data_IF_463783311910
#
_entry.id   IF_463783311910
#
_cell.length_a   1.000
_cell.length_b   1.000
_cell.length_c   1.000
_cell.angle_alpha   90.00
_cell.angle_beta   90.00
_cell.angle_gamma   90.00
#
_symmetry.space_group_name_H-M   'P 1'
#
loop_
_entity.id
_entity.type
_entity.pdbx_description
1 polymer ?
#
# COMPACT_ATOMS: atom_id res chain seq x y z
N UNK A 1 -18.02 -8.79 -20.86
CA UNK A 1 -17.24 -7.29 -20.51
C UNK A 1 -16.31 -6.93 -19.76
N UNK A 2 -15.80 -7.71 -18.46
CA UNK A 2 -15.10 -7.24 -17.83
C UNK A 2 -13.95 -7.76 -18.36
N UNK A 3 -13.24 -8.41 -18.34
CA UNK A 3 -12.51 -9.55 -19.28
C UNK A 3 -12.07 -8.73 -20.39
N UNK A 4 -12.59 -7.95 -21.56
CA UNK A 4 -12.54 -7.29 -22.61
C UNK A 4 -12.08 -5.64 -22.07
N UNK A 5 -12.58 -5.17 -21.09
CA UNK A 5 -12.38 -4.14 -20.34
C UNK A 5 -11.02 -3.91 -19.81
N UNK A 6 -10.50 -5.00 -19.22
CA UNK A 6 -9.42 -5.44 -18.49
C UNK A 6 -8.03 -5.59 -19.73
N UNK A 7 -8.45 -6.03 -20.66
CA UNK A 7 -7.92 -5.98 -21.81
C UNK A 7 -7.15 -5.08 -23.06
N UNK A 8 -8.34 -4.59 -22.74
CA UNK A 8 -8.41 -3.07 -24.03
C UNK A 8 -8.23 -1.63 -23.54
N UNK A 9 -8.98 -1.13 -21.98
CA UNK A 9 -8.90 -0.36 -21.46
C UNK A 9 -8.25 -0.54 -19.55
N UNK A 10 -7.53 -1.22 -19.52
CA UNK A 10 -7.01 -1.41 -18.19
C UNK A 10 -7.09 -0.44 -17.15
N UNK A 11 -6.56 0.73 -17.32
CA UNK A 11 -6.12 1.78 -16.47
C UNK A 11 -7.77 2.22 -16.15
N UNK A 12 -8.92 2.32 -17.17
CA UNK A 12 -9.93 2.63 -16.90
C UNK A 12 -10.95 1.39 -15.85
N UNK A 13 -10.71 0.33 -16.46
CA UNK A 13 -11.25 -0.70 -15.57
C UNK A 13 -10.96 -0.64 -14.32
N UNK A 14 -9.30 -0.72 -13.84
CA UNK A 14 -8.81 -0.86 -12.09
C UNK A 14 -9.38 0.76 -11.87
N UNK A 15 -9.60 2.19 -12.23
CA UNK A 15 -10.41 2.78 -11.75
C UNK A 15 -11.56 2.70 -11.42
N UNK A 16 -12.16 1.99 -11.87
CA UNK A 16 -13.61 1.67 -11.33
C UNK A 16 -13.79 0.59 -10.52
N UNK A 17 -13.33 -0.48 -10.59
CA UNK A 17 -12.90 -1.27 -9.59
C UNK A 17 -12.43 -0.83 -8.11
N UNK A 18 -11.27 0.17 -8.04
CA UNK A 18 -11.23 1.19 -7.23
C UNK A 18 -12.43 2.12 -6.69
N UNK A 19 -12.78 2.40 -7.11
CA UNK A 19 -13.82 3.48 -7.07
C UNK A 19 -15.11 2.52 -6.57
N UNK A 20 -15.28 1.71 -6.91
CA UNK A 20 -16.32 0.47 -6.06
C UNK A 20 -16.21 0.04 -5.01
N UNK A 21 -15.36 0.73 -4.35
CA UNK A 21 -14.79 -0.41 -2.96
C UNK A 21 -16.19 0.53 -1.83
N UNK A 22 -16.11 0.06 -1.07
CA UNK A 22 -15.45 -1.64 -0.70
C UNK A 22 -16.03 -2.77 -1.20
N UNK A 23 -15.69 -3.70 -1.82
CA UNK A 23 -15.72 -4.91 -2.56
C UNK A 23 -15.02 -6.04 -1.62
N UNK A 24 -15.98 -7.26 -1.65
CA UNK A 24 -15.23 -8.19 -0.78
C UNK A 24 -14.19 -9.45 -1.13
N UNK A 25 -13.75 -9.33 -2.48
CA UNK A 25 -13.40 -9.99 -3.39
C UNK A 25 -11.20 -9.92 -3.34
N UNK A 26 -11.24 -8.40 -3.47
CA UNK A 26 -10.16 -7.94 -4.05
C UNK A 26 -9.34 -6.48 -3.39
N UNK A 27 -8.90 -6.45 -2.20
CA UNK A 27 -8.11 -5.43 -1.98
C UNK A 27 -7.73 -4.38 -2.34
N UNK A 28 -7.62 -2.63 -2.35
CA UNK A 28 -6.78 -1.67 -3.01
C UNK A 28 -5.82 -2.35 -3.66
N UNK A 29 -4.72 -2.87 -2.54
CA UNK A 29 -3.39 -3.13 -2.92
C UNK A 29 -3.30 -4.32 -3.73
N UNK A 30 -4.01 -5.40 -4.33
CA UNK A 30 -3.84 -6.22 -5.22
C UNK A 30 -4.60 -5.59 -6.69
N UNK A 31 -5.44 -4.72 -6.27
CA UNK A 31 -5.89 -4.27 -7.57
C UNK A 31 -5.27 -2.94 -8.96
N UNK A 32 -4.15 -2.44 -7.33
CA UNK A 32 -3.15 -1.54 -8.22
C UNK A 32 -2.22 -2.42 -8.67
N UNK A 33 -2.07 -3.16 -7.83
CA UNK A 33 -0.62 -4.31 -8.65
C UNK A 33 -0.89 -4.94 -9.69
N UNK A 34 -2.18 -5.45 -10.07
CA UNK A 34 -2.60 -6.10 -10.94
C UNK A 34 -2.35 -5.23 -12.22
N UNK A 35 -2.69 -3.56 -11.86
CA UNK A 35 -3.04 -2.54 -13.11
C UNK A 35 -1.52 -2.51 -13.19
N UNK A 36 -0.91 -2.21 -12.80
CA UNK A 36 0.79 -2.05 -12.73
C UNK A 36 1.71 -3.63 -13.30
N UNK A 37 1.00 -4.48 -12.92
CA UNK A 37 1.59 -5.53 -13.91
C UNK A 37 0.93 -5.37 -15.58
N UNK A 38 -0.41 -4.99 -15.72
CA UNK A 38 -0.94 -4.73 -17.01
C UNK A 38 -0.74 -3.15 -17.41
N UNK A 39 0.63 -2.86 -17.14
CA UNK A 39 1.15 -1.20 -17.83
C UNK A 39 0.88 -0.54 -17.33
N UNK A 40 -0.51 0.43 -16.57
CA UNK A 40 -1.02 0.62 -16.34
C UNK A 40 0.15 1.87 -14.83
N UNK A 41 0.51 3.02 -15.75
CA UNK A 41 1.20 3.72 -14.78
C UNK A 41 0.26 4.17 -13.24
N UNK A 42 0.87 3.86 -12.06
CA UNK A 42 -0.47 4.78 -10.85
C UNK A 42 0.46 5.77 -10.11
N UNK A 43 -0.10 6.51 -10.00
CA UNK A 43 0.22 7.72 -9.21
C UNK A 43 -0.33 8.17 -7.88
N UNK A 44 0.51 8.16 -7.12
CA UNK A 44 0.49 8.67 -5.66
C UNK A 44 -0.70 9.18 -5.09
N UNK A 45 -1.41 9.20 -4.00
CA UNK A 45 -2.31 10.56 -3.63
C UNK A 45 -1.21 11.74 -3.32
N UNK A 46 -1.70 12.57 -3.56
CA UNK A 46 -1.11 14.29 -3.65
C UNK A 46 -1.96 15.23 -3.43
N UNK A 47 -1.95 16.05 -2.66
CA UNK A 47 -2.86 17.30 -2.27
C UNK A 47 -3.48 18.51 -2.96
N UNK A 48 -2.33 18.65 -4.19
CA UNK A 48 -2.93 19.39 -5.06
C UNK A 48 -3.23 18.66 -6.22
N UNK A 49 -3.29 17.70 -6.58
CA UNK A 49 -3.57 16.58 -7.92
C UNK A 49 -5.07 15.58 -7.63
N UNK A 50 -5.12 15.42 -5.95
CA UNK A 50 -5.99 14.10 -5.90
C UNK A 50 -7.10 14.57 -5.31
N UNK A 51 -8.43 13.95 -6.33
CA UNK A 51 -9.90 14.42 -5.84
C UNK A 51 -10.02 13.58 -4.80
N UNK A 52 -11.68 12.84 -4.42
CA UNK A 52 -11.88 12.15 -3.31
C UNK A 52 -11.84 10.41 -4.10
N UNK A 53 -12.49 10.44 -5.48
CA UNK A 53 -12.04 9.35 -6.31
C UNK A 53 -10.77 9.45 -6.85
N UNK A 54 -10.38 7.75 -7.49
CA UNK A 54 -9.83 7.93 -8.24
C UNK A 54 -9.77 8.30 -10.00
N UNK A 55 -8.15 8.80 -10.43
CA UNK A 55 -9.22 9.11 -11.25
C UNK A 55 -7.75 9.12 -12.72
N UNK A 56 -8.63 8.88 -14.03
CA UNK A 56 -7.42 9.07 -15.51
C UNK A 56 -6.88 10.43 -15.49
N UNK A 57 -5.84 10.58 -15.54
CA UNK A 57 -5.40 11.53 -16.31
C UNK A 57 -5.50 11.72 -17.69
N UNK A 58 -5.55 12.56 -18.29
CA UNK A 58 -5.88 13.32 -19.58
C UNK A 58 -4.41 12.97 -19.84
N UNK A 59 -3.74 12.10 -20.36
CA UNK A 59 -2.39 12.30 -21.12
C UNK A 59 -2.35 12.09 -22.59
N UNK A 60 -2.04 13.28 -23.49
CA UNK A 60 -2.20 13.34 -24.82
C UNK A 60 -0.80 12.26 -25.48
N UNK A 61 -0.41 11.60 -24.99
CA UNK A 61 0.72 10.99 -25.11
C UNK A 61 1.05 9.76 -24.69
N UNK A 62 0.44 8.92 -24.01
CA UNK A 62 0.43 7.48 -23.58
C UNK A 62 -0.29 6.67 -23.87
N UNK A 63 -0.34 5.62 -24.27
CA UNK A 63 -1.11 4.33 -24.48
C UNK A 63 -2.19 3.96 -24.04
N UNK A 64 -1.66 4.41 -22.21
CA UNK A 64 -3.19 4.74 -21.80
C UNK A 64 -2.68 5.42 -20.34
N UNK A 65 -3.95 6.23 -19.96
CA UNK A 65 -3.92 7.16 -19.32
C UNK A 65 -3.25 6.53 -17.96
N UNK A 66 -2.13 7.37 -17.02
CA UNK A 66 -1.79 7.29 -15.74
C UNK A 66 -3.34 7.07 -15.06
N UNK A 67 -3.40 6.52 -14.40
CA UNK A 67 -4.69 6.49 -12.45
C UNK A 67 -3.89 6.85 -11.86
N UNK A 68 -4.55 8.05 -11.07
CA UNK A 68 -4.30 8.67 -9.92
C UNK A 68 -5.00 8.30 -8.60
N UNK A 69 -4.20 7.94 -7.60
CA UNK A 69 -5.15 7.54 -6.38
C UNK A 69 -5.96 8.80 -6.00
N UNK A 70 -6.82 8.80 -5.23
CA UNK A 70 -7.93 9.09 -4.74
C UNK A 70 -7.52 9.51 -3.59
N UNK A 71 -8.35 10.52 -2.78
CA UNK A 71 -7.91 11.03 -0.98
C UNK A 71 -8.90 10.05 0.10
N UNK A 72 -9.82 9.35 -1.04
CA UNK A 72 -10.46 8.48 -0.49
C UNK A 72 -9.68 6.55 0.26
N UNK A 73 -8.75 7.12 -0.21
CA UNK A 73 -7.52 5.98 0.44
C UNK A 73 -6.98 6.23 1.81
N UNK A 74 -6.99 7.38 2.17
CA UNK A 74 -6.10 7.95 3.42
C UNK A 74 -7.28 7.63 4.02
N UNK A 75 -7.09 6.81 5.34
CA UNK A 75 -7.38 6.24 6.17
C UNK A 75 -7.17 7.50 7.25
N UNK A 76 -8.91 7.72 7.83
CA UNK A 76 -8.78 8.57 9.10
C UNK A 76 -9.07 9.63 8.26
N UNK A 77 -8.66 10.30 7.06
CA UNK A 77 -9.67 11.65 6.46
C UNK A 77 -10.81 11.12 6.48
N UNK A 78 -11.46 12.70 6.41
CA UNK A 78 -12.72 12.61 6.78
C UNK A 78 -13.39 13.52 5.41
N UNK A 79 -14.57 12.81 4.95
CA UNK A 79 -15.12 12.98 3.44
C UNK A 79 -15.01 14.77 3.45
N UNK A 80 -15.66 15.22 4.13
CA UNK A 80 -15.65 16.94 4.50
C UNK A 80 -14.28 17.30 4.00
N UNK A 81 -13.29 17.00 4.61
CA UNK A 81 -11.80 17.39 5.10
C UNK A 81 -12.02 17.73 3.58
N UNK A 82 -12.03 16.27 3.01
CA UNK A 82 -11.33 16.25 1.34
C UNK A 82 -12.39 16.95 0.46
N UNK A 83 -13.87 17.27 0.70
CA UNK A 83 -14.24 18.62 -0.35
C UNK A 83 -13.63 19.71 0.01
N UNK A 84 -13.17 20.11 1.38
CA UNK A 84 -12.35 21.66 1.81
C UNK A 84 -11.59 21.47 0.83
N UNK A 85 -10.63 20.83 1.03
CA UNK A 85 -9.53 20.75 0.30
C UNK A 85 -9.55 21.14 -1.12
N UNK A 86 -10.54 20.01 -1.94
CA UNK A 86 -10.60 20.62 -3.55
C UNK A 86 -11.51 21.72 -3.44
N UNK A 87 -12.15 22.23 -2.64
CA UNK A 87 -12.61 23.48 -3.13
C UNK A 87 -11.53 24.93 -2.94
N UNK A 88 -10.86 24.43 -2.05
CA UNK A 88 -9.84 25.83 -1.06
C UNK A 88 -8.71 25.51 -2.75
N UNK A 89 -8.36 24.30 -2.92
CA UNK A 89 -7.50 24.20 -4.49
C UNK A 89 -7.90 24.99 -5.74
N UNK A 90 -9.37 25.01 -5.83
CA UNK A 90 -10.20 25.54 -6.94
C UNK A 90 -9.67 26.94 -7.31
N UNK A 91 -9.51 27.75 -5.83
CA UNK A 91 -8.73 29.18 -5.73
C UNK A 91 -7.37 29.36 -6.58
N UNK A 92 -6.67 28.17 -6.26
CA UNK A 92 -4.94 28.15 -6.06
C UNK A 92 -4.49 26.87 -5.91
N UNK A 93 -3.47 26.50 -6.20
CA UNK A 93 -2.33 25.15 -5.15
C UNK A 93 -1.99 25.82 -4.41
N UNK A 94 -2.31 24.62 -3.06
CA UNK A 94 -1.06 24.75 -1.81
C UNK A 94 0.46 24.83 -1.96
N UNK A 95 0.86 25.97 -1.50
CA UNK A 95 2.42 25.99 -1.53
C UNK A 95 3.23 25.20 -0.21
N UNK A 96 2.26 25.38 0.90
CA UNK A 96 2.93 25.16 2.51
C UNK A 96 1.70 24.48 3.21
N UNK A 97 2.20 23.71 4.11
CA UNK A 97 1.46 22.97 4.54
C UNK A 97 0.27 23.98 5.51
N UNK A 98 1.01 24.60 6.13
CA UNK A 98 -0.04 25.86 6.78
C UNK A 98 -0.89 26.87 6.14
N UNK A 99 -0.76 26.62 5.09
CA UNK A 99 -1.60 27.22 3.70
C UNK A 99 -2.62 26.72 3.60
N UNK A 100 -2.50 24.76 3.47
CA UNK A 100 -3.25 24.07 3.65
C UNK A 100 -4.31 23.99 4.69
N UNK A 101 -4.12 24.14 6.03
CA UNK A 101 -4.83 24.13 7.02
C UNK A 101 -5.65 25.17 6.76
N UNK A 102 -5.11 26.21 6.91
CA UNK A 102 -5.98 27.29 6.96
C UNK A 102 -6.93 27.63 5.83
N UNK A 103 -6.80 27.13 4.71
CA UNK A 103 -7.27 27.60 3.47
C UNK A 103 -8.65 26.60 3.22
N UNK A 104 -8.03 25.42 3.78
CA UNK A 104 -9.09 24.39 3.72
C UNK A 104 -10.15 24.03 5.20
N UNK A 105 -9.77 24.47 6.10
CA UNK A 105 -10.55 24.63 7.65
C UNK A 105 -10.06 22.89 8.47
N UNK A 106 -9.10 22.46 7.63
CA UNK A 106 -8.84 20.89 8.29
C UNK A 106 -8.45 20.85 9.86
N UNK A 107 -8.72 19.85 10.44
CA UNK A 107 -8.42 19.64 11.97
C UNK A 107 -7.25 19.08 11.81
N UNK A 108 -6.53 18.54 13.14
CA UNK A 108 -5.45 18.19 13.39
C UNK A 108 -5.48 16.58 12.61
N UNK A 109 -6.47 15.66 12.93
CA UNK A 109 -7.24 14.36 12.66
C UNK A 109 -6.88 14.59 11.13
N UNK A 110 -7.61 14.99 10.18
CA UNK A 110 -7.28 15.34 8.89
C UNK A 110 -6.32 15.46 8.63
N UNK A 111 -5.21 16.26 9.20
CA UNK A 111 -3.70 16.92 8.53
C UNK A 111 -3.10 15.84 8.95
N UNK A 112 -3.15 14.59 10.06
CA UNK A 112 -2.20 14.10 10.51
C UNK A 112 -2.43 12.96 9.26
N UNK A 113 -3.84 12.68 9.24
CA UNK A 113 -3.86 11.66 8.11
C UNK A 113 -3.47 11.68 7.11
N UNK A 114 -3.38 12.95 6.07
CA UNK A 114 -2.83 13.32 5.30
C UNK A 114 -1.10 13.19 5.09
N UNK A 115 -1.09 14.06 6.10
CA UNK A 115 0.86 13.43 6.53
C UNK A 115 1.17 12.38 6.48
N UNK A 116 0.67 11.14 7.49
CA UNK A 116 0.61 9.98 7.74
C UNK A 116 0.87 9.33 5.94
N UNK A 117 0.05 9.18 5.09
CA UNK A 117 -0.73 9.15 4.04
C UNK A 117 0.47 9.51 2.60
N UNK A 118 1.83 10.39 3.46
CA UNK A 118 2.47 11.21 2.35
C UNK A 118 1.91 11.92 1.26
N UNK A 119 0.76 11.91 1.39
CA UNK A 119 0.18 13.12 0.31
C UNK A 119 0.93 14.72 0.21
N UNK A 120 0.95 15.22 1.46
CA UNK A 120 1.86 16.57 1.64
C UNK A 120 2.94 16.29 1.28
N UNK A 121 3.47 15.47 0.31
CA UNK A 121 4.65 15.28 -0.40
C UNK A 121 5.35 16.59 -1.14
N UNK A 122 4.15 16.92 -2.18
CA UNK A 122 4.46 18.52 -3.19
C UNK A 122 5.03 19.35 -2.14
N UNK A 123 4.00 19.51 -0.85
CA UNK A 123 4.74 20.68 0.20
C UNK A 123 5.88 21.00 0.51
N UNK A 124 6.23 19.53 1.49
CA UNK A 124 7.01 19.29 2.64
C UNK A 124 8.42 18.58 2.03
N UNK A 125 8.15 18.21 0.52
CA UNK A 125 9.46 17.25 0.29
C UNK A 125 9.66 15.42 0.63
N UNK A 126 9.28 15.17 2.06
CA UNK A 126 8.76 14.00 2.89
C UNK A 126 8.07 13.79 3.94
N UNK A 127 7.72 12.79 4.28
CA UNK A 127 6.64 12.00 5.06
C UNK A 127 7.27 13.32 6.78
N UNK A 128 8.41 12.57 7.93
CA UNK A 128 8.51 13.40 8.45
C UNK A 128 8.68 15.00 7.94
N UNK A 129 8.92 15.42 7.55
CA UNK A 129 8.84 17.39 7.10
C UNK A 129 7.54 17.20 7.48
N UNK A 130 6.62 16.74 7.17
CA UNK A 130 5.19 17.04 6.92
C UNK A 130 4.77 17.03 8.51
N UNK A 131 4.94 15.93 9.35
CA UNK A 131 4.50 15.57 10.47
C UNK A 131 4.89 16.46 11.07
N UNK A 132 6.35 17.20 11.25
CA UNK A 132 7.06 18.11 11.90
C UNK A 132 5.92 19.41 11.48
N UNK A 133 5.39 20.08 10.35
CA UNK A 133 5.47 21.14 9.96
C UNK A 133 4.03 21.03 10.64
N UNK A 134 3.19 20.38 10.78
CA UNK A 134 1.80 19.64 11.57
C UNK A 134 2.11 19.90 13.09
N UNK A 135 2.92 19.23 13.56
CA UNK A 135 3.19 19.85 15.44
C UNK A 135 3.31 20.84 15.39
N UNK A 136 4.40 21.72 14.19
CA UNK A 136 4.81 22.97 14.95
C UNK A 136 3.38 24.20 14.67
N UNK A 137 1.85 23.39 14.03
CA UNK A 137 1.11 24.67 13.57
C UNK A 137 0.23 24.94 14.71
N UNK A 138 0.40 25.86 15.66
CA UNK A 138 -0.24 26.21 16.84
C UNK A 138 -2.27 25.97 16.25
N UNK A 139 -2.71 25.82 17.48
CA UNK A 139 -3.82 25.71 17.63
C UNK A 139 -4.81 27.33 17.38
N UNK A 140 -5.29 27.65 16.74
CA UNK A 140 -6.11 28.92 16.83
C UNK A 140 -6.68 28.76 18.62
N UNK A 141 -5.96 29.73 18.73
CA UNK A 141 -6.57 30.19 20.46
C UNK A 141 -7.83 31.31 19.84
N UNK A 142 -8.81 30.93 20.75
CA UNK A 142 -9.99 31.81 19.89
C UNK A 142 -9.80 33.24 21.05
N UNK A 143 -9.39 33.23 22.06
CA UNK A 143 -8.92 34.98 22.56
C UNK A 143 -7.66 35.64 22.14
N UNK A 144 -6.98 34.93 20.80
CA UNK A 144 -6.19 35.94 20.33
C UNK A 144 -6.19 35.99 19.11
N UNK A 145 -7.48 36.29 18.32
CA UNK A 145 -7.50 36.48 16.97
C UNK A 145 -7.08 37.95 16.61
N UNK A 146 -6.33 38.36 16.82
CA UNK A 146 -5.62 39.57 16.34
C UNK A 146 -5.60 39.24 14.21
N UNK A 147 -6.25 39.97 13.80
CA UNK A 147 -6.49 39.80 12.17
C UNK A 147 -5.34 40.43 11.58
N UNK A 148 -3.97 40.71 12.37
CA UNK A 148 -2.39 41.62 11.33
C UNK A 148 -1.77 40.27 12.14
N UNK A 149 -1.83 39.16 12.70
CA UNK A 149 -0.38 38.57 12.51
C UNK A 149 -0.42 37.74 11.81
N UNK A 150 0.66 37.83 10.77
CA UNK A 150 1.14 36.90 9.65
C UNK A 150 1.46 35.71 10.52
N UNK A 151 1.34 34.45 10.54
CA UNK A 151 1.86 33.79 10.91
C UNK A 151 3.32 33.22 10.92
N UNK A 152 3.86 33.69 12.14
CA UNK A 152 5.23 33.80 11.96
C UNK A 152 5.86 32.68 11.60
N UNK A 153 6.48 32.78 10.70
CA UNK A 153 7.60 32.20 9.33
C UNK A 153 8.82 32.27 10.02
N UNK A 154 8.77 32.02 11.31
CA UNK A 154 10.30 32.29 12.24
C UNK A 154 10.84 30.57 12.01
N UNK A 155 10.37 29.66 12.47
CA UNK A 155 10.56 28.59 12.52
C UNK A 155 10.53 27.13 11.34
N UNK A 156 9.65 27.40 10.50
CA UNK A 156 9.67 26.52 9.48
C UNK A 156 10.11 26.28 7.85
N UNK A 157 11.50 27.17 8.22
CA UNK A 157 12.45 27.45 7.31
C UNK A 157 13.96 26.09 7.66
N UNK A 158 13.90 26.24 8.85
CA UNK A 158 15.69 25.88 9.66
C UNK A 158 15.47 24.95 9.79
N UNK A 159 14.75 23.75 9.82
CA UNK A 159 14.62 22.90 10.19
C UNK A 159 14.28 21.44 9.11
N UNK A 160 15.70 20.91 8.69
CA UNK A 160 15.41 19.84 7.13
C UNK A 160 15.87 18.63 8.46
N UNK A 161 14.42 18.07 8.27
CA UNK A 161 14.64 16.65 9.26
C UNK A 161 15.21 15.55 8.02
N UNK A 162 15.96 14.24 8.34
CA UNK A 162 16.38 13.23 7.59
C UNK A 162 15.08 12.62 7.47
N UNK A 163 15.25 12.09 5.70
CA UNK A 163 14.05 11.59 4.78
C UNK A 163 14.12 10.17 5.75
N UNK A 164 12.75 9.51 5.70
CA UNK A 164 11.97 8.19 6.13
C UNK A 164 13.36 7.06 5.28
N UNK A 165 13.65 6.14 6.53
CA UNK A 165 14.22 4.72 5.23
C UNK A 165 13.13 4.01 4.52
N UNK A 166 13.42 3.45 2.99
CA UNK A 166 12.33 2.86 2.54
C UNK A 166 11.67 1.86 3.11
N UNK A 167 12.20 1.53 4.02
CA UNK A 167 11.53 0.52 4.93
C UNK A 167 10.33 0.99 5.48
N UNK A 168 10.55 1.76 6.35
CA UNK A 168 10.23 2.99 6.89
C UNK A 168 8.44 3.44 6.54
N UNK A 169 8.67 4.01 4.94
CA UNK A 169 8.10 4.33 4.48
C UNK A 169 6.93 3.48 3.81
N UNK A 170 7.42 2.44 3.28
CA UNK A 170 6.87 1.12 2.71
C UNK A 170 5.50 1.06 4.24
N UNK A 171 6.31 0.90 5.30
CA UNK A 171 5.22 0.12 6.51
C UNK A 171 4.31 1.41 6.46
N UNK A 172 4.48 2.24 6.83
CA UNK A 172 3.57 4.01 7.03
C UNK A 172 2.48 4.09 5.83
N UNK A 173 3.29 3.30 4.42
CA UNK A 173 2.02 3.58 3.58
C UNK A 173 1.18 2.49 4.06
N UNK A 174 1.03 1.16 3.98
CA UNK A 174 0.22 0.32 4.67
C UNK A 174 -0.43 0.38 5.30
N UNK A 175 -0.35 1.11 6.38
CA UNK A 175 -0.65 1.96 7.49
C UNK A 175 -1.57 2.75 6.95
N UNK A 176 -1.43 3.74 6.26
CA UNK A 176 -1.89 4.73 6.06
C UNK A 176 -3.30 4.53 4.96
N UNK A 177 -3.09 4.08 3.84
CA UNK A 177 -3.38 3.69 2.81
C UNK A 177 -4.29 2.43 2.71
N UNK A 178 -3.59 1.43 3.21
CA UNK A 178 -3.15 -0.32 2.49
C UNK A 178 -2.80 -0.38 1.69
N UNK A 179 -2.05 0.44 0.75
CA UNK A 179 -0.76 -0.34 -0.40
C UNK A 179 0.18 0.48 -0.27
N UNK A 180 1.12 0.12 -0.61
CA UNK A 180 2.19 0.73 -1.55
C UNK A 180 2.32 0.66 -2.85
N UNK A 181 3.05 1.89 -3.18
CA UNK A 181 3.67 2.28 -4.83
C UNK A 181 5.10 2.01 -4.66
N UNK A 182 5.84 1.77 -3.67
CA UNK A 182 7.04 1.27 -3.77
C UNK A 182 7.57 0.08 -3.64
N UNK A 183 8.61 -0.31 -2.71
CA UNK A 183 9.21 -1.64 -2.71
C UNK A 183 8.13 -2.48 -2.20
N UNK A 184 8.09 -4.28 -2.77
CA UNK A 184 7.14 -4.76 -1.81
C UNK A 184 7.89 -5.39 -0.61
N UNK A 185 7.27 -5.37 0.45
CA UNK A 185 7.58 -5.77 2.17
C UNK A 185 8.97 -7.12 1.48
N UNK A 186 8.08 -8.01 1.22
CA UNK A 186 9.58 -9.31 0.52
C UNK A 186 10.91 -8.57 -0.51
N UNK A 187 10.26 -7.42 -1.52
CA UNK A 187 11.66 -7.24 -1.73
C UNK A 187 12.94 -6.79 -0.67
N UNK A 188 12.68 -6.00 0.03
CA UNK A 188 13.48 -5.90 1.19
C UNK A 188 14.14 -7.18 2.30
N UNK A 189 13.33 -8.24 2.50
CA UNK A 189 13.39 -9.25 3.27
C UNK A 189 14.44 -10.01 2.10
N UNK A 190 14.42 -10.24 0.65
CA UNK A 190 15.17 -11.01 -0.22
C UNK A 190 16.66 -11.47 0.01
N UNK A 191 16.82 -9.88 0.49
CA UNK A 191 18.93 -10.25 0.59
C UNK A 191 19.25 -11.35 1.73
N UNK A 192 18.41 -11.48 2.94
CA UNK A 192 18.27 -11.79 4.19
C UNK A 192 18.08 -13.23 4.06
N UNK A 193 18.83 -13.69 5.29
CA UNK A 193 18.18 -15.83 5.25
C UNK A 193 16.90 -15.32 6.11
N UNK A 194 15.97 -16.10 5.77
CA UNK A 194 16.05 -17.66 4.69
C UNK A 194 15.78 -16.73 3.99
N UNK A 195 15.25 -15.70 3.54
CA UNK A 195 14.31 -15.25 2.07
C UNK A 195 14.89 -15.53 0.87
N UNK A 196 16.70 -15.47 0.79
CA UNK A 196 17.44 -15.62 0.12
C UNK A 196 17.77 -16.72 -0.91
N UNK A 197 16.95 -17.78 -0.43
CA UNK A 197 16.97 -19.44 -0.73
C UNK A 197 15.26 -19.23 -1.29
N UNK A 198 14.62 -18.81 -1.23
CA UNK A 198 12.93 -18.46 -1.31
C UNK A 198 12.75 -18.30 -3.18
N UNK A 199 11.87 -18.67 -3.60
CA UNK A 199 11.66 -18.70 -5.47
C UNK A 199 10.79 -17.29 -5.30
N UNK A 200 10.67 -17.29 -6.48
CA UNK A 200 9.90 -16.08 -6.93
C UNK A 200 9.25 -16.39 -7.45
N UNK A 201 7.92 -15.70 -7.46
CA UNK A 201 6.32 -16.52 -8.32
C UNK A 201 6.84 -16.58 -10.10
N UNK A 202 7.79 -16.07 -10.52
CA UNK A 202 8.00 -15.67 -11.54
C UNK A 202 8.94 -17.24 -12.21
N UNK A 203 9.54 -17.38 -11.14
CA UNK A 203 10.61 -18.45 -10.97
C UNK A 203 10.00 -20.40 -11.06
N UNK A 204 8.60 -20.09 -10.73
CA UNK A 204 7.60 -21.13 -10.26
C UNK A 204 7.07 -21.58 -11.98
N UNK A 205 6.74 -20.56 -12.75
CA UNK A 205 6.69 -20.78 -14.54
C UNK A 205 7.26 -21.81 -14.84
N UNK A 206 8.50 -21.37 -14.39
CA UNK A 206 10.10 -22.12 -15.52
C UNK A 206 10.01 -23.60 -14.68
N UNK A 207 9.57 -24.09 -14.01
CA UNK A 207 9.70 -25.19 -13.08
C UNK A 207 8.77 -26.08 -13.35
N UNK A 208 9.82 -26.99 -12.75
CA UNK A 208 8.90 -29.21 -13.82
C UNK A 208 7.94 -29.42 -12.65
N UNK A 209 6.76 -29.63 -12.84
CA UNK A 209 6.08 -30.93 -11.78
C UNK A 209 6.71 -31.41 -10.76
N UNK A 210 6.01 -31.67 -9.84
CA UNK A 210 6.94 -32.57 -8.61
C UNK A 210 8.08 -31.96 -8.04
N UNK A 211 8.50 -31.04 -8.10
CA UNK A 211 9.64 -30.25 -7.87
C UNK A 211 9.59 -29.57 -6.58
N UNK A 212 10.11 -29.98 -5.57
CA UNK A 212 10.79 -29.08 -4.49
C UNK A 212 11.02 -27.77 -4.49
N UNK A 213 10.25 -26.70 -3.89
CA UNK A 213 10.32 -25.22 -3.79
C UNK A 213 10.17 -25.20 -2.11
N UNK A 214 10.87 -24.06 -2.26
CA UNK A 214 10.99 -22.76 -1.02
C UNK A 214 10.56 -21.64 -1.41
N UNK A 215 8.90 -21.24 -1.06
CA UNK A 215 8.65 -19.57 -1.56
C UNK A 215 8.47 -18.78 0.17
N UNK A 216 8.38 -17.84 -0.63
CA UNK A 216 7.82 -16.86 0.59
C UNK A 216 6.95 -15.51 0.51
N UNK A 217 6.02 -14.84 1.22
CA UNK A 217 5.41 -13.82 0.90
C UNK A 217 4.36 -13.73 1.88
N UNK A 218 3.87 -12.51 1.72
CA UNK A 218 2.45 -12.07 2.71
C UNK A 218 1.40 -12.71 2.17
N UNK A 219 0.54 -13.12 3.13
CA UNK A 219 -0.55 -14.21 3.60
C UNK A 219 -1.94 -13.14 3.19
N UNK A 220 -2.03 -12.53 1.78
CA UNK A 220 -3.63 -12.02 1.66
C UNK A 220 -4.90 -12.27 2.06
N UNK A 221 -4.77 -13.84 1.56
CA UNK A 221 -5.95 -14.67 1.47
C UNK A 221 -6.07 -15.90 1.92
N UNK A 222 -6.98 -16.57 2.86
CA UNK A 222 -7.42 -17.93 3.22
C UNK A 222 -8.41 -17.83 3.22
N UNK A 223 -8.48 -19.42 2.59
CA UNK A 223 -10.11 -19.88 1.93
C UNK A 223 -10.18 -21.44 2.64
N UNK A 224 -11.78 -21.73 2.91
CA UNK A 224 -11.78 -23.17 2.93
C UNK A 224 -12.89 -23.41 2.20
N UNK A 225 -12.99 -23.59 1.24
CA UNK A 225 -14.39 -23.68 0.64
C UNK A 225 -15.15 -25.10 1.30
N UNK A 226 -16.35 -25.06 1.06
CA UNK A 226 -16.91 -26.19 1.62
C UNK A 226 -17.19 -27.32 0.74
N UNK A 227 -16.53 -27.52 -0.52
CA UNK A 227 -16.69 -28.63 -1.39
C UNK A 227 -15.33 -28.92 -1.35
N UNK A 228 -14.43 -28.43 -0.89
CA UNK A 228 -12.68 -28.79 -0.84
C UNK A 228 -12.32 -30.24 0.04
N UNK A 229 -13.35 -30.53 0.49
CA UNK A 229 -13.35 -31.87 1.46
C UNK A 229 -12.12 -31.66 2.94
N UNK A 230 -12.24 -29.71 3.34
CA UNK A 230 -11.45 -29.32 4.53
C UNK A 230 -10.05 -29.13 3.84
N UNK A 231 -9.27 -29.24 2.46
CA UNK A 231 -8.45 -28.40 2.22
C UNK A 231 -8.89 -26.44 2.33
N UNK A 232 -7.14 -26.32 3.12
CA UNK A 232 -6.95 -24.82 3.07
C UNK A 232 -6.42 -24.24 1.73
N UNK A 233 -6.66 -23.56 1.19
CA UNK A 233 -6.32 -22.60 0.49
C UNK A 233 -5.88 -21.24 0.52
N UNK A 234 -4.07 -20.99 0.31
CA UNK A 234 -3.72 -19.92 0.84
C UNK A 234 -3.10 -19.01 -0.28
N UNK A 235 -3.28 -17.64 -0.38
CA UNK A 235 -2.72 -16.73 -1.53
C UNK A 235 -1.57 -16.38 -0.89
N UNK A 236 -0.49 -16.41 -1.11
CA UNK A 236 1.08 -15.51 -0.44
C UNK A 236 1.28 -14.48 -1.92
N UNK A 237 1.41 -13.12 -1.65
CA UNK A 237 2.13 -12.34 -2.24
C UNK A 237 3.19 -11.85 -2.07
N UNK A 238 4.13 -11.65 -2.84
CA UNK A 238 5.63 -11.27 -3.23
C UNK A 238 5.76 -10.05 -4.07
N UNK A 239 6.99 -9.92 -4.31
CA UNK A 239 7.27 -8.58 -5.48
C UNK A 239 7.07 -9.25 -6.72
N UNK A 240 6.98 -10.35 -7.20
CA UNK A 240 6.67 -10.37 -8.53
C UNK A 240 5.54 -11.07 -8.86
N UNK A 241 4.62 -11.09 -8.22
CA UNK A 241 3.07 -12.14 -8.25
C UNK A 241 2.84 -12.51 -6.79
N UNK A 242 1.92 -13.41 -7.17
CA UNK A 242 0.78 -13.85 -6.07
C UNK A 242 0.92 -15.68 -6.25
N UNK A 243 1.49 -16.31 -5.27
CA UNK A 243 1.00 -18.05 -5.64
C UNK A 243 -0.03 -18.65 -4.52
N UNK A 244 -0.63 -19.41 -5.17
CA UNK A 244 -1.85 -20.32 -4.19
C UNK A 244 -1.02 -21.73 -3.92
N UNK A 245 -1.31 -21.64 -2.86
CA UNK A 245 -0.61 -22.79 -2.00
C UNK A 245 -1.92 -23.39 -1.62
N UNK A 246 -1.72 -25.03 -1.51
CA UNK A 246 -2.66 -25.96 -1.32
C UNK A 246 -2.06 -26.42 0.16
N UNK A 247 -2.86 -26.61 1.44
CA UNK A 247 -2.72 -27.04 2.52
C UNK A 247 -3.80 -28.10 2.91
N UNK A 248 -3.09 -29.09 2.86
CA UNK A 248 -3.81 -30.78 3.36
C UNK A 248 -4.19 -31.16 5.22
N UNK A 249 -5.22 -31.32 5.41
CA UNK A 249 -5.49 -31.75 6.25
C UNK A 249 -4.45 -32.14 7.44
N UNK A 250 -3.93 -33.08 6.86
CA UNK A 250 -2.48 -33.23 8.04
C UNK A 250 -1.71 -32.28 8.58
N UNK A 251 -1.51 -31.22 7.35
CA UNK A 251 -0.48 -29.99 7.35
C UNK A 251 -1.21 -29.16 8.56
N UNK A 252 -2.44 -29.02 8.05
CA UNK A 252 -3.25 -27.75 8.60
C UNK A 252 -3.01 -28.24 10.23
N UNK A 253 -2.94 -29.69 10.43
CA UNK A 253 -2.81 -29.53 11.97
C UNK A 253 -1.55 -29.41 12.41
N UNK A 254 -0.57 -29.58 12.10
CA UNK A 254 1.02 -30.11 12.60
C UNK A 254 1.26 -28.67 12.48
N UNK A 255 0.42 -27.39 11.29
CA UNK A 255 1.05 -26.30 11.16
C UNK A 255 -0.11 -24.90 11.86
N UNK A 256 -1.45 -25.48 12.39
CA UNK A 256 -2.06 -24.78 12.84
C UNK A 256 -1.52 -23.08 13.41
N UNK A 257 -0.95 -23.03 14.16
CA UNK A 257 -0.42 -21.43 14.78
C UNK A 257 0.06 -20.71 13.39
N UNK A 258 1.00 -21.60 13.03
CA UNK A 258 1.71 -20.42 11.47
C UNK A 258 0.00 -20.29 10.67
N UNK A 259 -0.07 -21.31 10.55
CA UNK A 259 -1.41 -21.03 9.46
C UNK A 259 -2.62 -19.92 9.83
N UNK A 260 -2.89 -19.85 10.84
CA UNK A 260 -4.02 -18.95 11.76
C UNK A 260 -3.21 -17.63 11.44
N UNK A 261 -2.39 -17.05 12.00
CA UNK A 261 -1.64 -16.17 12.51
C UNK A 261 -0.91 -15.46 11.44
N UNK A 262 0.04 -16.22 10.96
CA UNK A 262 1.26 -15.56 10.47
C UNK A 262 1.00 -14.72 9.52
N UNK A 263 1.32 -13.35 9.31
CA UNK A 263 1.29 -12.50 8.27
C UNK A 263 2.44 -12.15 7.23
N UNK A 264 3.64 -13.07 7.63
CA UNK A 264 4.62 -13.34 6.29
C UNK A 264 4.86 -15.08 6.79
N UNK A 265 4.55 -15.83 5.74
CA UNK A 265 5.10 -17.37 5.49
C UNK A 265 6.07 -17.55 5.04
N UNK A 266 7.05 -18.12 5.50
CA UNK A 266 7.73 -19.40 4.77
C UNK A 266 7.22 -20.76 4.42
N UNK A 267 7.55 -21.01 3.28
CA UNK A 267 6.61 -22.79 2.85
C UNK A 267 7.59 -23.42 2.30
N UNK A 268 8.08 -24.63 2.55
CA UNK A 268 8.44 -25.67 2.00
C UNK A 268 7.10 -26.82 1.28
N UNK A 269 7.64 -26.60 -0.11
CA UNK A 269 6.12 -27.17 -0.29
C UNK A 269 6.54 -28.10 -2.12
N UNK A 270 5.97 -28.31 -2.96
CA UNK A 270 6.17 -29.36 -3.71
C UNK A 270 5.38 -28.48 -4.80
N UNK A 271 5.56 -27.77 -6.33
CA UNK A 271 5.16 -27.88 -7.23
C UNK A 271 4.28 -28.69 -8.03
N UNK A 272 3.06 -28.05 -8.24
CA UNK A 272 2.02 -29.01 -8.90
C UNK A 272 1.19 -27.79 -9.84
N UNK A 273 1.18 -28.17 -11.57
CA UNK A 273 0.97 -28.02 -12.24
C UNK A 273 -0.31 -28.45 -12.50
N UNK A 274 -1.52 -27.90 -12.70
CA UNK A 274 -2.91 -28.79 -13.33
C UNK A 274 -3.56 -27.98 -14.00
N UNK A 275 -4.47 -27.71 -15.08
CA UNK A 275 -4.57 -27.22 -16.20
C UNK A 275 -4.22 -25.77 -16.37
N UNK A 276 -2.59 -25.80 -16.39
CA UNK A 276 -2.05 -24.56 -16.34
C UNK A 276 -1.70 -23.32 -15.73
N UNK A 277 -2.23 -24.07 -14.01
CA UNK A 277 -2.60 -23.21 -13.26
C UNK A 277 -1.36 -24.00 -12.26
N UNK A 278 -0.50 -23.53 -11.50
CA UNK A 278 0.85 -23.32 -10.68
C UNK A 278 -0.10 -23.31 -8.87
N UNK A 279 -0.21 -24.83 -8.25
CA UNK A 279 0.04 -24.59 -7.24
C UNK A 279 1.05 -25.13 -6.09
N UNK A 280 1.03 -24.71 -4.87
CA UNK A 280 1.98 -25.17 -4.00
C UNK A 280 1.59 -26.05 -2.92
N UNK A 281 1.90 -26.90 -2.86
CA UNK A 281 1.68 -28.41 -2.34
C UNK A 281 2.49 -28.02 -0.83
N UNK A 282 1.59 -27.45 0.14
CA UNK A 282 2.16 -27.13 1.45
C UNK A 282 2.66 -28.18 2.12
N UNK A 283 4.26 -28.52 2.27
CA UNK A 283 5.04 -29.40 3.15
C UNK A 283 5.22 -28.87 4.75
N UNK A 284 5.50 -28.10 4.97
CA UNK A 284 6.03 -27.23 6.22
C UNK A 284 5.66 -25.54 6.07
N UNK A 285 5.05 -24.93 7.07
CA UNK A 285 4.79 -23.36 7.31
C UNK A 285 5.49 -22.92 8.26
N UNK A 286 6.32 -21.85 8.18
CA UNK A 286 6.83 -21.04 9.14
C UNK A 286 6.70 -19.85 9.90
N UNK A 287 6.43 -19.14 10.23
CA UNK A 287 5.85 -17.59 10.85
C UNK A 287 7.15 -16.84 10.60
N UNK A 288 7.32 -16.33 10.02
CA UNK A 288 8.31 -15.13 10.01
C UNK A 288 7.77 -13.48 10.41
N UNK A 289 6.85 -13.69 10.51
CA UNK A 289 5.75 -12.20 10.78
C UNK A 289 6.66 -11.33 11.79
N UNK A 290 7.37 -11.68 12.43
CA UNK A 290 8.52 -10.60 13.85
C UNK A 290 9.36 -9.86 12.35
N UNK A 291 9.92 -10.51 11.11
CA UNK A 291 10.76 -9.86 10.36
C UNK A 291 10.23 -8.74 9.66
N UNK A 292 8.58 -9.09 9.77
CA UNK A 292 8.05 -7.43 9.24
C UNK A 292 7.93 -6.38 10.43
N UNK A 293 8.05 -6.64 11.47
CA UNK A 293 8.53 -5.81 13.02
C UNK A 293 9.82 -5.17 13.20
N UNK A 294 10.63 -6.50 12.52
CA UNK A 294 12.54 -6.07 12.40
C UNK A 294 13.00 -5.35 11.39
N UNK A 295 12.21 -5.03 10.20
CA UNK A 295 12.24 -4.24 9.71
C UNK A 295 11.77 -2.38 9.72
N UNK A 296 10.78 -2.61 10.43
CA UNK A 296 10.06 -1.11 11.28
C UNK A 296 10.99 -1.03 12.10
N UNK A 297 11.67 -1.26 13.30
CA UNK A 297 12.51 -1.12 14.53
C UNK A 297 14.11 -0.52 13.40
N UNK A 298 14.64 -1.09 12.74
CA UNK A 298 15.87 -0.79 11.89
C UNK A 298 15.38 0.37 11.16
N UNK A 299 14.34 1.20 10.95
CA UNK A 299 14.43 2.35 10.42
C UNK A 299 14.58 3.52 11.33
N UNK A 300 14.26 2.83 12.42
CA UNK A 300 14.17 4.22 13.96
C UNK A 300 15.58 4.21 14.27
N UNK A 301 16.70 3.56 14.53
CA UNK A 301 18.15 4.05 14.54
C UNK A 301 18.50 5.17 13.91
N UNK A 302 18.21 6.50 14.82
CA UNK A 302 18.67 7.51 14.87
C UNK A 302 20.40 7.37 15.45
N UNK A 303 21.45 7.25 14.78
CA UNK A 303 22.74 7.54 14.97
C UNK A 303 23.07 8.70 14.85
#
# INVERSE_FOLDING_TARGET
VSAWLKCHHPAAFFAGLLNSQPMGFYSPSQLVQDACRHGVTVLPVDINQSHWDHQLLDTREATQPPLRLGLRLVKGLSRGGAQRVAEARRRAPFRQVSELRQRAGLDKRDMEALADADALRSLSGHRHQSQWQIMALEQPRPLLQDEQRQPSSYFDDAVQLPAPGVAEEVFSDYRATGLTLRAHPMCLLRTRYPFNRCKRHTDLETMSNNRFVRIAGLVTCRQRPGSAAGVLFLTLEEETGSSNVVVWQRTQQQFRQALMSAQLLLINGTVETRDNVIHIIAGALYDYTGELENLRLKSRNFH
#
